data_IF_241781425012
#
_entry.id   IF_241781425012
#
_cell.length_a   1.000
_cell.length_b   1.000
_cell.length_c   1.000
_cell.angle_alpha   90.00
_cell.angle_beta   90.00
_cell.angle_gamma   90.00
#
_symmetry.space_group_name_H-M   'P 1'
#
loop_
_entity.id
_entity.type
_entity.pdbx_description
1 polymer ?
#
# COMPACT_ATOMS: atom_id res chain seq x y z
N UNK A 1 -19.68 49.26 -69.70
CA UNK A 1 -20.31 47.32 -70.05
C UNK A 1 -19.64 46.74 -69.36
N UNK A 2 -20.24 46.36 -68.22
CA UNK A 2 -20.60 45.55 -67.43
C UNK A 2 -20.50 44.12 -67.29
N UNK A 3 -20.05 43.56 -66.05
CA UNK A 3 -19.55 42.06 -65.69
C UNK A 3 -18.51 41.88 -64.88
N UNK A 4 -18.61 41.76 -63.89
CA UNK A 4 -19.88 40.80 -62.50
C UNK A 4 -18.92 40.03 -62.06
N UNK A 5 -19.13 40.94 -60.05
CA UNK A 5 -18.16 40.24 -59.21
C UNK A 5 -19.09 38.83 -59.06
N UNK A 6 -18.17 37.76 -58.94
CA UNK A 6 -18.94 36.33 -58.54
C UNK A 6 -18.97 36.45 -57.08
N UNK A 7 -19.74 36.86 -56.15
CA UNK A 7 -20.28 36.69 -54.69
C UNK A 7 -20.04 35.25 -54.26
N UNK A 8 -18.87 34.97 -53.87
CA UNK A 8 -19.30 33.86 -53.23
C UNK A 8 -20.12 33.22 -52.09
N UNK A 9 -21.10 32.37 -52.43
CA UNK A 9 -21.77 31.37 -51.05
C UNK A 9 -21.48 31.38 -49.96
N UNK A 10 -22.22 32.10 -49.29
CA UNK A 10 -21.34 31.86 -47.06
C UNK A 10 -21.32 30.52 -46.74
N UNK A 11 -20.24 29.81 -46.68
CA UNK A 11 -20.32 28.72 -45.62
C UNK A 11 -21.60 29.01 -44.81
N UNK A 12 -22.06 27.65 -44.53
CA UNK A 12 -23.15 27.25 -43.51
C UNK A 12 -22.23 26.60 -42.25
N UNK A 13 -22.04 27.50 -40.86
CA UNK A 13 -21.54 27.13 -39.72
C UNK A 13 -22.45 25.60 -39.28
N UNK A 14 -21.23 24.94 -38.79
CA UNK A 14 -21.49 23.46 -38.19
C UNK A 14 -22.51 23.92 -37.18
N UNK A 15 -23.66 23.36 -37.23
CA UNK A 15 -24.25 23.13 -36.00
C UNK A 15 -24.05 22.42 -35.03
N UNK A 16 -23.52 22.84 -33.90
CA UNK A 16 -23.22 22.11 -32.39
C UNK A 16 -24.38 21.22 -31.88
N UNK A 17 -24.58 20.20 -32.04
CA UNK A 17 -25.51 19.73 -31.54
C UNK A 17 -25.22 19.35 -29.96
N UNK A 18 -25.81 19.99 -28.77
CA UNK A 18 -25.75 19.64 -27.76
C UNK A 18 -26.20 18.14 -27.28
N UNK A 19 -25.06 17.58 -27.00
CA UNK A 19 -25.16 15.86 -26.83
C UNK A 19 -26.77 15.68 -25.70
N UNK A 20 -27.86 15.17 -26.32
CA UNK A 20 -29.11 14.76 -25.97
C UNK A 20 -28.83 14.17 -24.23
N UNK A 21 -29.99 14.74 -23.66
CA UNK A 21 -30.11 13.96 -22.37
C UNK A 21 -30.28 12.57 -22.07
N UNK A 22 -29.79 12.09 -23.24
CA UNK A 22 -29.56 10.24 -23.21
C UNK A 22 -28.17 10.31 -23.04
N UNK A 23 -27.06 10.74 -23.90
CA UNK A 23 -25.65 10.98 -23.68
C UNK A 23 -25.54 11.43 -22.62
N UNK A 24 -26.24 12.10 -21.68
CA UNK A 24 -25.66 12.53 -20.45
C UNK A 24 -26.17 11.71 -19.13
N UNK A 25 -26.91 10.68 -19.39
CA UNK A 25 -27.32 9.83 -18.46
C UNK A 25 -26.46 8.49 -18.86
N UNK A 26 -26.08 7.94 -19.84
CA UNK A 26 -24.88 6.91 -20.27
C UNK A 26 -23.97 7.16 -19.76
N UNK A 27 -23.14 8.56 -19.92
CA UNK A 27 -22.00 9.28 -19.15
C UNK A 27 -21.73 8.84 -17.67
N UNK A 28 -23.17 9.54 -16.71
CA UNK A 28 -23.32 9.79 -15.29
C UNK A 28 -23.16 7.66 -14.86
N UNK A 29 -24.10 7.01 -15.27
CA UNK A 29 -24.36 5.78 -15.43
C UNK A 29 -22.78 4.97 -15.44
N UNK A 30 -22.07 5.78 -16.61
CA UNK A 30 -20.95 4.96 -16.66
C UNK A 30 -19.55 5.74 -15.93
N UNK A 31 -19.89 6.80 -15.55
CA UNK A 31 -19.28 7.25 -14.33
C UNK A 31 -19.22 6.48 -12.81
N UNK A 32 -20.75 6.54 -12.53
CA UNK A 32 -21.33 5.67 -11.47
C UNK A 32 -20.54 4.32 -11.07
N UNK A 33 -19.89 3.44 -12.14
CA UNK A 33 -19.91 2.08 -12.62
C UNK A 33 -19.02 2.33 -12.85
N UNK A 34 -17.95 3.05 -12.68
CA UNK A 34 -16.23 3.44 -13.36
C UNK A 34 -16.13 3.77 -11.23
N UNK A 35 -16.78 4.25 -10.94
CA UNK A 35 -16.22 4.68 -9.56
C UNK A 35 -16.87 3.56 -8.47
N UNK A 36 -17.96 2.69 -8.90
CA UNK A 36 -17.97 1.52 -7.88
C UNK A 36 -16.50 0.22 -8.47
N UNK A 37 -16.19 0.49 -9.60
CA UNK A 37 -15.44 -0.47 -10.08
C UNK A 37 -14.17 -0.24 -9.35
N UNK A 38 -13.92 0.86 -9.30
CA UNK A 38 -12.61 1.71 -8.76
C UNK A 38 -12.34 1.72 -7.00
N UNK A 39 -14.08 1.39 -6.60
CA UNK A 39 -13.74 1.18 -5.00
C UNK A 39 -13.98 0.01 -4.85
N UNK A 40 -14.41 -1.08 -5.76
CA UNK A 40 -14.28 -2.59 -5.71
C UNK A 40 -12.95 -3.15 -5.25
N UNK A 41 -12.45 -4.20 -4.61
CA UNK A 41 -11.47 -5.09 -4.60
C UNK A 41 -11.17 -5.35 -5.87
N UNK A 42 -10.20 -6.05 -5.84
CA UNK A 42 -9.48 -5.98 -7.44
C UNK A 42 -10.04 -7.67 -7.78
N UNK A 43 -9.86 -8.11 -6.65
CA UNK A 43 -10.69 -9.84 -7.50
C UNK A 43 -12.15 -9.64 -7.70
N UNK A 44 -13.12 -8.94 -7.31
CA UNK A 44 -14.25 -8.43 -7.47
C UNK A 44 -14.18 -8.07 -9.11
N UNK A 45 -13.24 -6.59 -9.50
CA UNK A 45 -13.21 -6.16 -10.61
C UNK A 45 -12.52 -7.54 -11.75
N UNK A 46 -11.61 -7.97 -11.66
CA UNK A 46 -11.01 -8.83 -11.80
C UNK A 46 -12.24 -10.10 -12.39
N UNK A 47 -13.12 -10.23 -12.12
CA UNK A 47 -14.36 -11.01 -12.15
C UNK A 47 -15.51 -10.35 -13.07
N UNK A 48 -15.51 -9.33 -12.88
CA UNK A 48 -16.35 -8.32 -13.94
C UNK A 48 -15.59 -8.21 -15.13
N UNK A 49 -14.40 -8.02 -15.22
CA UNK A 49 -13.38 -7.56 -16.27
C UNK A 49 -12.91 -8.16 -17.07
N UNK A 50 -13.17 -9.60 -17.10
CA UNK A 50 -12.59 -10.55 -16.87
C UNK A 50 -13.58 -11.29 -18.54
N UNK A 51 -14.69 -10.86 -18.30
CA UNK A 51 -15.58 -11.27 -19.54
C UNK A 51 -15.70 -10.22 -21.14
N UNK A 52 -14.54 -9.21 -20.37
CA UNK A 52 -13.98 -8.16 -21.85
C UNK A 52 -13.34 -8.59 -22.33
N UNK A 53 -12.07 -8.91 -21.09
CA UNK A 53 -10.76 -9.01 -21.76
C UNK A 53 -10.37 -10.55 -21.97
N UNK A 54 -10.95 -11.25 -22.31
CA UNK A 54 -10.77 -12.95 -22.80
C UNK A 54 -9.71 -12.65 -24.22
N UNK A 55 -9.80 -11.86 -24.83
CA UNK A 55 -9.12 -11.79 -26.47
C UNK A 55 -7.64 -10.60 -25.32
N UNK A 56 -7.20 -10.18 -25.09
CA UNK A 56 -6.19 -9.46 -24.47
C UNK A 56 -5.21 -9.85 -23.29
N UNK A 57 -4.21 -10.53 -24.05
CA UNK A 57 -3.24 -11.34 -23.27
C UNK A 57 -2.80 -11.45 -21.86
N UNK A 58 -2.53 -12.67 -21.62
CA UNK A 58 -2.38 -13.28 -20.18
C UNK A 58 -1.15 -13.22 -19.69
N UNK A 59 -0.55 -11.80 -20.17
CA UNK A 59 0.78 -11.41 -18.93
C UNK A 59 0.52 -11.13 -17.71
N UNK A 60 0.84 -12.04 -17.17
CA UNK A 60 0.69 -12.41 -15.46
C UNK A 60 1.61 -10.91 -14.83
N UNK A 61 1.19 -10.22 -13.89
CA UNK A 61 2.00 -8.77 -13.95
C UNK A 61 3.40 -9.17 -13.05
N UNK A 62 4.34 -9.06 -13.10
CA UNK A 62 5.67 -9.76 -12.30
C UNK A 62 5.58 -9.21 -10.88
N UNK A 63 4.44 -8.50 -10.33
CA UNK A 63 4.24 -8.50 -8.89
C UNK A 63 2.96 -9.27 -8.06
N UNK A 64 2.52 -10.37 -8.98
CA UNK A 64 1.66 -11.17 -9.10
C UNK A 64 2.05 -11.61 -7.49
N UNK A 65 2.79 -12.60 -7.17
CA UNK A 65 3.32 -12.76 -6.36
C UNK A 65 3.14 -12.14 -4.60
N UNK A 66 3.63 -11.17 -4.79
CA UNK A 66 3.35 -10.02 -4.00
C UNK A 66 1.91 -9.48 -3.10
N UNK A 67 1.20 -10.10 -4.59
CA UNK A 67 -0.21 -9.52 -4.01
C UNK A 67 -0.80 -11.02 -3.14
N UNK A 68 -0.20 -12.13 -3.32
CA UNK A 68 -0.50 -13.74 -2.48
C UNK A 68 0.38 -13.01 -1.65
N UNK A 69 1.54 -12.94 -1.12
CA UNK A 69 2.45 -12.30 0.25
C UNK A 69 1.42 -11.31 0.93
N UNK A 70 0.91 -10.73 0.66
CA UNK A 70 0.18 -9.52 1.04
C UNK A 70 -1.07 -10.54 2.02
N UNK A 71 -1.90 -11.27 0.97
CA UNK A 71 -2.85 -12.05 1.62
C UNK A 71 -2.80 -13.14 2.63
N UNK A 72 -1.51 -13.44 2.43
CA UNK A 72 -0.93 -14.02 3.79
C UNK A 72 -0.57 -13.75 4.79
N UNK A 73 0.26 -12.45 4.76
CA UNK A 73 0.54 -11.37 6.07
C UNK A 73 -0.85 -11.07 6.50
N UNK A 74 -1.82 -10.41 5.87
CA UNK A 74 -3.36 -10.07 6.52
C UNK A 74 -3.69 -11.48 6.80
N UNK A 75 -3.72 -12.46 6.36
CA UNK A 75 -4.25 -13.60 7.69
C UNK A 75 -3.36 -13.88 8.80
N UNK A 76 -2.35 -14.21 8.65
CA UNK A 76 -1.61 -14.36 9.64
C UNK A 76 -1.98 -13.25 10.89
N UNK A 77 -1.53 -11.56 9.78
CA UNK A 77 -2.31 -10.43 11.33
C UNK A 77 -3.42 -11.02 11.95
N UNK A 78 -5.06 -11.54 10.92
CA UNK A 78 -5.73 -11.66 11.60
C UNK A 78 -5.29 -12.77 12.78
N UNK A 79 -4.75 -13.71 12.36
CA UNK A 79 -4.82 -14.78 13.24
C UNK A 79 -4.54 -14.58 14.73
N UNK A 80 -3.39 -13.58 14.86
CA UNK A 80 -2.97 -12.93 15.57
C UNK A 80 -3.96 -12.22 16.60
N UNK A 81 -4.53 -11.55 16.24
CA UNK A 81 -5.38 -10.69 16.76
C UNK A 81 -7.15 -11.22 16.78
N UNK A 82 -7.43 -12.60 16.71
CA UNK A 82 -8.12 -13.45 16.77
C UNK A 82 -7.68 -14.22 17.73
N UNK A 83 -6.29 -14.47 18.41
CA UNK A 83 -6.22 -14.99 19.34
C UNK A 83 -5.71 -14.26 20.61
N UNK A 84 -5.32 -13.00 20.29
CA UNK A 84 -5.06 -12.24 21.48
C UNK A 84 -6.13 -11.83 22.71
N UNK A 85 -7.42 -12.03 22.80
CA UNK A 85 -8.30 -12.60 23.55
C UNK A 85 -8.67 -13.42 24.33
N UNK A 86 -8.22 -14.71 23.52
CA UNK A 86 -8.35 -16.40 23.80
C UNK A 86 -7.22 -16.81 24.56
N UNK A 87 -5.93 -16.60 24.60
CA UNK A 87 -4.85 -17.21 25.09
C UNK A 87 -4.07 -16.23 25.60
N UNK A 88 -4.35 -16.39 26.91
CA UNK A 88 -3.33 -15.79 27.94
C UNK A 88 -1.68 -15.44 27.50
N UNK A 89 -1.30 -14.76 27.80
CA UNK A 89 0.67 -14.50 27.47
C UNK A 89 0.85 -14.89 26.20
N UNK A 90 0.15 -14.24 24.86
CA UNK A 90 0.19 -14.77 23.60
C UNK A 90 1.36 -14.56 23.37
N UNK A 91 2.69 -13.64 23.71
CA UNK A 91 3.81 -13.51 23.39
C UNK A 91 4.62 -14.12 23.90
N UNK A 92 4.17 -15.13 24.86
CA UNK A 92 5.49 -16.01 26.21
C UNK A 92 5.58 -16.87 24.74
N UNK A 93 7.13 -17.80 24.61
CA UNK A 93 7.28 -18.68 23.87
C UNK A 93 7.46 -20.39 25.14
N UNK A 94 7.27 -20.96 24.16
CA UNK A 94 7.26 -22.60 24.80
C UNK A 94 8.87 -22.32 25.94
N UNK A 95 8.36 -22.93 26.83
CA UNK A 95 9.32 -23.30 27.97
C UNK A 95 9.77 -22.04 28.74
N UNK A 96 9.22 -20.37 28.51
CA UNK A 96 9.61 -20.04 28.94
C UNK A 96 8.31 -19.35 30.22
N UNK A 97 8.86 -19.13 31.31
CA UNK A 97 7.92 -18.91 32.48
C UNK A 97 6.75 -20.03 33.21
N UNK A 98 7.43 -21.37 32.90
CA UNK A 98 7.11 -22.80 32.91
C UNK A 98 5.90 -23.20 31.77
N UNK A 99 6.01 -22.47 30.88
CA UNK A 99 4.61 -22.68 29.63
C UNK A 99 5.10 -24.02 29.22
N UNK A 100 3.79 -24.78 28.84
CA UNK A 100 3.92 -25.77 27.94
C UNK A 100 2.95 -26.46 27.01
N UNK A 101 2.59 -24.53 26.83
CA UNK A 101 1.02 -25.06 25.75
C UNK A 101 1.81 -25.37 24.48
N UNK A 102 1.27 -25.93 23.22
CA UNK A 102 2.17 -26.82 22.18
C UNK A 102 1.91 -25.45 21.28
N UNK A 103 0.80 -24.50 21.37
CA UNK A 103 0.45 -23.36 20.36
C UNK A 103 1.69 -22.58 20.49
N UNK A 104 2.35 -22.36 22.13
CA UNK A 104 3.59 -21.53 21.41
C UNK A 104 5.18 -22.29 21.55
N UNK A 105 5.45 -23.74 20.46
CA UNK A 105 6.08 -24.08 20.07
C UNK A 105 6.60 -22.52 18.86
N UNK A 106 8.14 -22.95 18.55
CA UNK A 106 8.52 -21.87 18.23
C UNK A 106 8.03 -21.54 16.69
N UNK A 107 7.86 -22.92 15.73
CA UNK A 107 7.59 -23.26 14.33
C UNK A 107 5.99 -22.41 14.75
N UNK A 108 5.53 -22.83 15.04
CA UNK A 108 3.60 -22.74 15.47
C UNK A 108 3.44 -21.28 15.63
N UNK A 109 4.22 -20.79 16.42
CA UNK A 109 4.00 -19.44 16.95
C UNK A 109 4.57 -18.54 16.40
N UNK A 110 5.40 -18.84 15.28
CA UNK A 110 5.94 -17.87 13.87
C UNK A 110 4.29 -17.50 13.14
N UNK A 111 3.11 -18.09 12.89
CA UNK A 111 1.93 -18.06 12.90
C UNK A 111 1.07 -17.19 13.24
N UNK A 112 1.37 -16.49 14.36
CA UNK A 112 0.72 -15.84 15.14
C UNK A 112 1.66 -14.34 15.75
N UNK A 113 3.07 -14.83 15.89
CA UNK A 113 4.13 -13.87 17.01
C UNK A 113 4.87 -13.65 15.85
N UNK A 114 5.21 -13.61 14.80
CA UNK A 114 5.85 -13.48 13.83
C UNK A 114 6.14 -12.46 13.47
N UNK A 115 7.33 -11.23 12.94
CA UNK A 115 7.13 -10.19 12.58
C UNK A 115 5.94 -9.79 11.26
N UNK A 116 5.37 -9.41 11.38
CA UNK A 116 3.96 -9.44 10.05
C UNK A 116 3.97 -8.33 9.36
N UNK A 117 3.79 -7.48 10.85
CA UNK A 117 3.80 -6.11 10.45
C UNK A 117 4.74 -5.30 10.00
N UNK A 118 6.37 -5.74 10.26
CA UNK A 118 7.66 -5.17 9.55
C UNK A 118 7.52 -5.32 8.47
N UNK A 119 7.39 -6.80 8.14
CA UNK A 119 7.51 -7.38 6.44
C UNK A 119 6.13 -6.51 6.08
N UNK A 120 5.31 -6.34 6.39
CA UNK A 120 3.89 -5.96 5.45
C UNK A 120 4.35 -4.37 5.40
N UNK A 121 5.41 -3.67 6.05
CA UNK A 121 5.95 -2.57 5.65
C UNK A 121 6.95 -2.39 4.83
N UNK A 122 7.84 -3.36 4.43
CA UNK A 122 8.69 -4.20 3.92
C UNK A 122 8.13 -4.11 2.10
N UNK A 123 7.35 -5.07 2.20
CA UNK A 123 6.71 -5.23 0.85
C UNK A 123 5.70 -4.23 0.62
N UNK A 124 4.84 -3.41 1.74
CA UNK A 124 4.20 -2.10 1.65
C UNK A 124 5.79 -1.00 0.07
N UNK A 125 6.61 -0.64 0.76
CA UNK A 125 7.47 0.05 0.27
C UNK A 125 8.21 -0.04 -1.21
N UNK A 126 8.32 -1.86 -0.89
CA UNK A 126 8.49 -2.14 -2.21
C UNK A 126 7.41 -2.02 -3.65
N UNK A 127 6.27 -2.15 -3.35
CA UNK A 127 5.07 -2.32 -4.64
C UNK A 127 4.89 -1.05 -5.19
N UNK A 128 5.27 0.56 -3.80
CA UNK A 128 5.14 1.50 -4.54
C UNK A 128 5.67 2.49 -5.03
N UNK A 129 7.06 1.50 -4.95
CA UNK A 129 8.69 2.08 -5.41
C UNK A 129 8.70 1.33 -6.70
N UNK A 130 8.35 -0.12 -6.86
CA UNK A 130 9.07 -0.67 -8.10
C UNK A 130 8.15 -0.03 -9.93
N UNK A 131 6.80 0.20 -9.89
CA UNK A 131 6.97 1.18 -11.24
C UNK A 131 6.85 2.07 -11.55
N UNK A 132 7.43 3.22 -10.15
CA UNK A 132 7.91 4.94 -10.44
C UNK A 132 9.57 4.67 -11.05
N UNK A 133 9.94 3.45 -10.45
CA UNK A 133 11.32 3.40 -10.10
C UNK A 133 11.28 2.37 -11.98
N UNK A 134 10.81 1.95 -11.60
CA UNK A 134 10.79 0.82 -13.81
C UNK A 134 10.76 2.28 -14.74
N UNK A 135 9.62 3.84 -14.31
CA UNK A 135 9.36 4.52 -15.13
C UNK A 135 10.55 5.83 -15.11
N UNK A 136 11.35 5.46 -14.11
CA UNK A 136 12.61 6.00 -13.78
C UNK A 136 14.13 5.96 -14.63
N UNK A 137 13.97 4.55 -14.56
CA UNK A 137 14.76 3.96 -15.40
C UNK A 137 14.64 4.00 -16.97
N UNK A 138 13.41 3.94 -17.69
CA UNK A 138 12.70 3.95 -18.98
C UNK A 138 12.73 5.81 -19.18
N UNK A 139 13.86 6.82 -18.18
CA UNK A 139 13.77 8.57 -18.07
C UNK A 139 12.36 8.49 -18.80
N UNK A 140 10.99 7.72 -18.72
CA UNK A 140 9.30 8.58 -18.67
C UNK A 140 9.15 9.28 -17.69
N UNK A 141 9.20 10.49 -17.54
CA UNK A 141 8.92 11.62 -16.46
C UNK A 141 7.85 11.91 -16.66
N UNK A 142 7.10 12.06 -17.76
CA UNK A 142 5.21 12.03 -17.63
C UNK A 142 4.58 11.16 -17.31
N UNK A 143 4.80 9.50 -17.82
CA UNK A 143 4.22 8.81 -17.30
C UNK A 143 4.36 8.89 -15.33
N UNK A 144 5.27 9.16 -15.27
CA UNK A 144 5.48 8.89 -13.85
C UNK A 144 4.87 9.76 -13.28
N UNK A 145 5.08 10.93 -13.76
CA UNK A 145 4.10 12.32 -13.20
C UNK A 145 2.58 11.65 -12.49
N UNK A 146 1.99 11.36 -13.75
CA UNK A 146 0.54 11.17 -14.20
C UNK A 146 -0.08 9.68 -13.30
N UNK A 147 1.26 8.71 -13.14
CA UNK A 147 1.28 7.92 -12.22
C UNK A 147 1.23 8.19 -10.61
N UNK A 148 2.28 9.23 -9.96
CA UNK A 148 2.15 9.54 -8.92
C UNK A 148 0.76 10.16 -8.35
N UNK A 149 0.64 10.98 -9.40
CA UNK A 149 -0.71 12.22 -9.52
C UNK A 149 -1.97 11.40 -8.96
N UNK A 150 -2.20 10.35 -9.93
CA UNK A 150 -3.16 9.23 -9.44
C UNK A 150 -3.21 8.19 -8.58
N UNK A 151 -1.79 7.63 -7.76
CA UNK A 151 -1.68 7.12 -6.87
C UNK A 151 -2.06 7.70 -5.44
N UNK A 152 -1.44 8.50 -5.39
CA UNK A 152 -1.69 10.15 -4.35
C UNK A 152 -3.03 10.07 -4.04
N UNK A 153 -3.54 10.77 -5.21
CA UNK A 153 -5.06 10.83 -4.69
C UNK A 153 -6.21 9.62 -4.40
N UNK A 154 -5.89 8.54 -4.91
CA UNK A 154 -6.37 7.60 -4.69
C UNK A 154 -6.34 7.13 -3.41
N UNK A 155 -5.69 7.14 -2.87
CA UNK A 155 -4.87 5.80 -1.88
C UNK A 155 -5.51 6.78 -0.04
N UNK A 156 -5.74 7.76 -0.03
CA UNK A 156 -6.49 7.68 1.07
C UNK A 156 -7.75 7.27 0.98
N UNK A 157 -8.58 7.49 0.14
CA UNK A 157 -9.79 6.47 -0.12
C UNK A 157 -9.87 5.26 0.03
N UNK A 158 -8.50 4.36 -0.50
CA UNK A 158 -8.29 2.80 -0.66
C UNK A 158 -8.18 2.51 0.91
N UNK A 159 -7.61 3.23 1.94
CA UNK A 159 -6.28 3.17 3.07
C UNK A 159 -7.94 3.27 3.95
N UNK A 160 -8.75 4.45 3.89
CA UNK A 160 -8.92 4.63 5.40
C UNK A 160 -10.87 4.92 5.21
N UNK A 161 -11.06 4.34 3.96
CA UNK A 161 -13.02 4.23 3.47
C UNK A 161 -13.22 2.39 4.35
N UNK A 162 -12.72 1.63 4.01
CA UNK A 162 -12.79 0.55 5.10
C UNK A 162 -12.74 0.20 6.33
N UNK A 163 -11.69 0.78 6.95
CA UNK A 163 -11.80 1.13 8.25
C UNK A 163 -12.99 2.35 8.63
N UNK A 164 -13.31 3.16 7.81
CA UNK A 164 -14.17 4.08 8.34
C UNK A 164 -16.18 3.86 8.26
N UNK A 165 -16.24 2.67 7.08
CA UNK A 165 -17.31 1.82 7.26
C UNK A 165 -16.97 0.53 8.01
N UNK A 166 -16.11 -0.10 8.39
CA UNK A 166 -16.04 -0.59 9.85
C UNK A 166 -16.55 -0.27 10.88
N UNK A 167 -15.52 0.93 11.17
CA UNK A 167 -16.11 1.81 12.32
C UNK A 167 -17.36 2.49 12.85
N UNK A 168 -17.61 2.82 11.62
CA UNK A 168 -18.88 2.95 11.76
C UNK A 168 -20.11 1.76 12.31
N UNK A 169 -20.48 0.88 11.36
CA UNK A 169 -20.58 -0.47 12.01
C UNK A 169 -20.62 -0.36 13.39
N UNK A 170 -19.31 -0.61 13.98
CA UNK A 170 -19.17 -0.56 15.35
C UNK A 170 -19.89 0.68 16.15
N UNK A 171 -19.82 1.61 15.68
CA UNK A 171 -20.70 2.75 16.65
C UNK A 171 -22.47 2.28 16.36
N UNK A 172 -22.55 2.09 15.53
CA UNK A 172 -24.20 1.70 15.46
C UNK A 172 -24.62 0.28 16.00
N UNK A 173 -23.93 -0.40 16.05
CA UNK A 173 -23.90 -1.55 17.68
C UNK A 173 -23.69 -1.17 18.18
N UNK A 174 -23.12 -0.50 18.74
CA UNK A 174 -22.62 0.04 20.25
C UNK A 174 -23.87 0.82 20.57
N UNK A 175 -24.51 1.47 19.87
CA UNK A 175 -25.40 2.42 20.41
C UNK A 175 -26.65 1.35 20.19
N UNK A 176 -26.55 0.26 19.45
CA UNK A 176 -27.88 -0.49 19.59
C UNK A 176 -27.72 -1.40 20.90
N UNK A 177 -26.65 -1.34 21.28
CA UNK A 177 -26.92 -2.25 22.49
C UNK A 177 -26.28 -3.49 22.49
N UNK A 178 -25.40 -3.56 21.28
CA UNK A 178 -24.81 -5.29 20.64
C UNK A 178 -23.50 -5.89 21.13
N UNK A 179 -23.11 -4.59 22.14
CA UNK A 179 -21.58 -4.87 22.45
C UNK A 179 -21.63 -5.12 24.20
N UNK A 180 -22.07 -5.94 24.43
CA UNK A 180 -22.98 -6.58 25.89
C UNK A 180 -22.28 -7.64 26.10
N UNK A 181 -21.63 -8.77 25.27
CA UNK A 181 -20.65 -9.75 26.05
C UNK A 181 -19.64 -9.50 26.67
N UNK A 182 -19.83 -10.65 27.72
CA UNK A 182 -18.95 -10.63 29.06
C UNK A 182 -17.77 -10.99 28.27
N UNK A 183 -16.78 -9.76 28.49
CA UNK A 183 -15.48 -9.65 28.20
C UNK A 183 -14.87 -10.20 29.00
N UNK A 184 -15.34 -9.70 30.55
CA UNK A 184 -14.34 -10.54 31.06
C UNK A 184 -13.97 -12.14 31.53
N UNK A 185 -14.73 -12.77 31.12
CA UNK A 185 -14.34 -13.90 30.75
C UNK A 185 -13.61 -14.57 30.05
N UNK A 186 -12.48 -13.32 28.77
CA UNK A 186 -11.87 -13.68 28.00
C UNK A 186 -10.37 -13.52 28.54
N UNK A 187 -9.47 -14.87 29.17
CA UNK A 187 -8.59 -14.98 29.55
C UNK A 187 -7.00 -14.15 29.02
N UNK A 188 -7.33 -13.55 27.70
CA UNK A 188 -6.60 -12.92 26.89
C UNK A 188 -6.55 -11.53 27.39
N UNK A 189 -5.55 -10.56 26.30
CA UNK A 189 -6.04 -9.26 25.83
C UNK A 189 -7.62 -8.98 25.08
N UNK A 190 -8.07 -7.94 26.07
CA UNK A 190 -9.43 -7.60 25.39
C UNK A 190 -9.13 -6.39 24.99
N UNK A 191 -9.55 -5.86 23.86
CA UNK A 191 -9.81 -4.87 23.25
C UNK A 191 -10.53 -4.03 24.01
N UNK A 192 -10.26 -2.73 24.52
CA UNK A 192 -11.37 -1.40 24.87
C UNK A 192 -12.32 -0.95 23.54
N UNK A 193 -13.69 -1.28 23.93
CA UNK A 193 -14.71 -1.05 23.00
C UNK A 193 -15.20 0.31 23.84
N UNK A 194 -15.68 1.17 22.59
CA UNK A 194 -16.46 1.90 22.52
C UNK A 194 -17.98 1.99 23.77
N UNK A 195 -17.73 2.70 24.76
CA UNK A 195 -18.69 3.21 25.51
C UNK A 195 -19.84 3.17 25.27
N UNK A 196 -21.11 3.30 25.53
CA UNK A 196 -22.62 3.19 24.98
C UNK A 196 -22.81 4.86 25.38
N UNK A 197 -23.24 5.68 24.60
CA UNK A 197 -23.58 6.84 25.03
C UNK A 197 -25.43 6.75 24.75
N UNK A 198 -25.98 8.09 26.18
CA UNK A 198 -27.39 7.63 26.00
C UNK A 198 -28.15 7.97 24.47
N UNK A 199 -27.38 8.54 23.24
CA UNK A 199 -28.16 8.60 22.52
C UNK A 199 -27.17 8.17 20.83
N UNK A 200 -28.31 8.13 20.08
CA UNK A 200 -26.89 8.03 18.54
C UNK A 200 -26.54 9.23 17.75
N UNK A 201 -26.89 10.14 18.15
CA UNK A 201 -26.06 11.39 17.86
C UNK A 201 -24.91 11.43 18.45
N UNK A 202 -25.26 11.08 20.32
CA UNK A 202 -23.92 11.53 20.86
C UNK A 202 -22.76 10.41 20.30
N UNK A 203 -23.01 8.95 19.75
CA UNK A 203 -22.26 7.82 19.37
C UNK A 203 -21.71 8.15 17.92
N UNK A 204 -22.48 9.00 17.22
CA UNK A 204 -22.30 9.75 15.80
C UNK A 204 -20.82 10.57 16.01
N UNK A 205 -21.18 11.12 16.91
CA UNK A 205 -20.11 12.41 17.46
C UNK A 205 -19.00 11.72 18.04
N UNK A 206 -18.80 11.21 19.09
CA UNK A 206 -18.03 10.28 19.30
C UNK A 206 -16.88 9.26 18.32
N UNK A 207 -17.61 8.59 17.52
CA UNK A 207 -17.13 7.80 15.87
C UNK A 207 -16.61 9.15 15.39
N UNK A 208 -17.30 10.18 14.96
CA UNK A 208 -16.94 11.27 14.31
C UNK A 208 -14.88 11.86 15.22
N UNK A 209 -15.40 11.99 16.20
CA UNK A 209 -14.54 12.81 17.38
C UNK A 209 -13.15 11.63 16.94
N UNK A 210 -13.46 10.36 17.11
CA UNK A 210 -12.24 8.78 16.90
C UNK A 210 -11.84 9.52 15.33
N UNK A 211 -12.73 9.26 14.15
CA UNK A 211 -12.24 9.69 12.21
C UNK A 211 -11.48 11.09 12.28
N UNK A 212 -11.60 11.66 13.11
CA UNK A 212 -10.79 13.37 13.08
C UNK A 212 -10.11 13.11 13.47
N UNK A 213 -9.67 12.89 14.59
CA UNK A 213 -8.52 13.14 15.78
C UNK A 213 -7.85 12.38 15.46
N UNK A 214 -8.27 10.86 15.32
CA UNK A 214 -7.11 9.92 15.86
C UNK A 214 -7.04 9.51 14.22
N UNK A 215 -7.60 9.34 13.44
CA UNK A 215 -7.71 8.29 12.40
C UNK A 215 -7.13 8.87 11.52
N UNK A 216 -7.90 10.07 10.85
CA UNK A 216 -7.75 10.95 9.51
C UNK A 216 -6.54 11.83 10.04
N UNK A 217 -6.21 12.47 11.14
CA UNK A 217 -5.36 13.15 11.53
C UNK A 217 -4.01 13.59 10.44
N UNK A 218 -3.83 14.22 9.75
CA UNK A 218 -2.38 14.01 8.97
C UNK A 218 -1.04 14.43 9.97
N UNK A 219 -1.52 15.73 11.01
CA UNK A 219 -0.17 16.49 11.35
C UNK A 219 0.07 15.27 12.64
N UNK A 220 -0.69 14.64 12.90
CA UNK A 220 -0.26 14.09 14.15
C UNK A 220 0.59 12.52 14.44
N UNK A 221 1.70 12.46 14.95
CA UNK A 221 2.61 11.41 14.97
C UNK A 221 2.38 10.64 16.19
N UNK A 222 1.22 10.76 17.13
CA UNK A 222 0.73 9.55 17.77
C UNK A 222 0.07 8.47 17.28
N UNK A 223 0.52 7.47 17.79
CA UNK A 223 -0.56 5.62 17.81
C UNK A 223 -1.66 6.04 17.58
N UNK A 224 -3.03 5.92 16.72
CA UNK A 224 -3.98 6.12 17.09
C UNK A 224 -4.14 4.57 18.25
N UNK A 225 -4.59 4.97 19.63
CA UNK A 225 -5.04 4.28 20.52
C UNK A 225 -6.44 3.98 20.37
N UNK A 226 -7.17 3.77 19.80
CA UNK A 226 -8.89 4.10 19.49
C UNK A 226 -9.08 3.03 20.24
N UNK A 227 -10.94 2.97 21.11
CA UNK A 227 -11.08 2.43 21.27
C UNK A 227 -12.65 1.78 20.35
N UNK A 228 -12.59 2.06 19.00
CA UNK A 228 -13.23 2.01 18.07
C UNK A 228 -12.68 0.62 17.43
N UNK A 229 -11.49 0.47 17.24
CA UNK A 229 -10.31 -0.52 16.41
C UNK A 229 -8.90 -0.02 16.83
N UNK A 230 -8.16 -0.99 17.99
CA UNK A 230 -6.73 -0.32 18.76
C UNK A 230 -6.27 -0.80 17.15
N UNK A 231 -6.45 -1.60 16.44
CA UNK A 231 -5.98 -2.45 15.19
C UNK A 231 -4.99 -1.12 14.22
N UNK A 232 -6.14 -0.01 13.80
CA UNK A 232 -6.26 0.77 13.09
C UNK A 232 -4.76 1.69 13.22
N UNK A 233 -4.05 1.82 14.17
CA UNK A 233 -2.73 2.44 14.20
C UNK A 233 -1.44 2.36 12.95
N UNK A 234 -1.93 1.24 12.54
CA UNK A 234 -0.82 1.28 10.78
C UNK A 234 -1.44 1.79 10.16
N UNK A 235 -2.66 2.29 9.83
CA UNK A 235 -3.26 2.96 8.64
C UNK A 235 -2.66 4.13 8.13
N UNK A 236 -2.47 5.12 9.34
CA UNK A 236 -2.48 6.28 9.41
C UNK A 236 -0.83 6.00 9.26
N UNK A 237 -0.26 5.73 9.51
CA UNK A 237 1.66 5.58 9.10
C UNK A 237 2.00 5.20 7.84
N UNK A 238 1.35 3.89 7.16
CA UNK A 238 1.02 3.88 5.43
C UNK A 238 0.79 4.80 4.83
N UNK A 239 -0.45 5.75 4.90
CA UNK A 239 -0.53 6.96 4.57
C UNK A 239 0.64 7.55 4.63
N UNK A 240 0.90 8.36 5.45
CA UNK A 240 1.93 9.00 5.44
C UNK A 240 3.48 8.21 5.09
N UNK A 241 4.27 7.37 5.34
CA UNK A 241 5.18 6.66 4.70
C UNK A 241 5.08 6.45 3.14
N UNK A 242 4.08 6.49 2.58
CA UNK A 242 3.62 6.19 1.11
C UNK A 242 3.76 7.79 0.49
N UNK A 243 3.11 9.08 1.56
CA UNK A 243 3.40 10.13 0.51
C UNK A 243 5.08 10.67 0.59
N UNK A 244 6.08 10.03 1.73
CA UNK A 244 7.13 10.44 1.67
C UNK A 244 7.88 9.54 0.58
N UNK A 245 7.92 8.31 0.62
CA UNK A 245 8.08 7.49 -0.47
C UNK A 245 7.74 8.01 -1.83
N UNK A 246 6.37 8.23 -2.38
CA UNK A 246 6.51 9.28 -3.59
C UNK A 246 7.52 10.53 -3.75
N UNK A 247 7.11 11.44 -2.52
CA UNK A 247 8.10 12.70 -2.71
C UNK A 247 9.30 12.58 -3.24
N UNK A 248 9.84 11.54 -2.53
CA UNK A 248 11.50 11.11 -2.55
C UNK A 248 11.74 10.31 -3.61
N UNK A 249 10.74 9.72 -4.20
CA UNK A 249 10.98 8.89 -5.81
C UNK A 249 10.64 10.21 -6.83
N UNK A 250 9.98 11.48 -6.80
CA UNK A 250 9.80 12.33 -7.70
C UNK A 250 11.06 13.38 -7.67
N UNK A 251 11.55 13.41 -6.31
CA UNK A 251 12.74 14.35 -5.68
C UNK A 251 13.93 13.59 -6.63
N UNK A 252 13.94 12.38 -6.41
CA UNK A 252 15.46 11.71 -7.06
C UNK A 252 15.12 11.18 -8.31
N UNK A 253 14.09 11.93 -8.76
CA UNK A 253 13.81 10.90 -10.46
C UNK A 253 14.87 11.01 -11.42
N UNK A 254 15.48 12.45 -11.28
CA UNK A 254 16.55 12.39 -12.59
C UNK A 254 17.86 12.26 -11.98
N UNK A 255 17.97 11.93 -10.74
CA UNK A 255 18.79 12.11 -9.92
C UNK A 255 20.14 10.26 -10.88
N UNK A 256 21.91 10.62 -10.64
CA UNK A 256 21.78 9.28 -11.02
C UNK A 256 21.49 7.96 -9.94
N UNK A 257 21.77 6.75 -10.25
CA UNK A 257 20.94 5.94 -9.68
C UNK A 257 22.27 5.58 -8.39
N UNK A 258 23.30 6.30 -8.43
CA UNK A 258 24.46 6.04 -6.67
C UNK A 258 23.78 7.01 -6.29
N UNK A 259 23.74 8.06 -6.66
CA UNK A 259 22.53 9.07 -5.71
C UNK A 259 21.89 8.83 -5.07
N UNK A 260 20.91 8.32 -5.75
CA UNK A 260 19.62 7.91 -5.27
C UNK A 260 19.62 6.29 -4.29
N UNK A 261 20.60 5.63 -4.54
CA UNK A 261 20.51 4.62 -3.27
C UNK A 261 21.32 5.00 -2.42
N UNK A 262 22.63 6.63 -2.48
CA UNK A 262 23.15 6.99 -0.92
C UNK A 262 22.12 7.71 -0.17
N UNK A 263 20.97 8.45 -0.78
CA UNK A 263 20.06 8.96 -0.79
C UNK A 263 18.96 8.30 0.32
N UNK A 264 18.79 6.89 0.07
CA UNK A 264 18.00 5.77 0.55
C UNK A 264 18.39 5.63 1.32
N UNK A 265 19.70 5.33 1.50
CA UNK A 265 20.84 4.58 2.77
C UNK A 265 20.97 5.63 3.40
N UNK A 266 21.07 7.00 3.24
CA UNK A 266 20.54 7.81 4.44
C UNK A 266 19.72 8.05 5.14
N UNK A 267 18.41 8.59 4.17
CA UNK A 267 17.48 7.92 4.74
C UNK A 267 16.62 7.22 5.55
N UNK A 268 17.49 5.97 5.79
CA UNK A 268 17.27 4.91 6.05
C UNK A 268 18.17 5.23 7.65
N UNK A 269 19.08 5.29 7.45
CA UNK A 269 19.75 5.08 9.10
C UNK A 269 19.23 6.80 9.96
N UNK A 270 18.92 7.79 8.89
CA UNK A 270 17.94 9.09 9.31
C UNK A 270 16.81 8.75 10.05
N UNK A 271 15.97 7.64 9.10
CA UNK A 271 14.60 7.07 9.85
C UNK A 271 14.77 6.33 11.76
N UNK A 272 15.96 5.75 11.02
CA UNK A 272 16.33 4.73 12.99
C UNK A 272 16.61 5.86 13.85
N UNK A 273 17.50 6.62 13.51
CA UNK A 273 18.31 7.61 14.41
C UNK A 273 16.94 8.60 15.19
N UNK A 274 15.58 8.97 14.14
CA UNK A 274 14.93 9.81 14.51
C UNK A 274 13.39 8.23 15.60
N UNK A 275 13.94 7.07 15.53
CA UNK A 275 13.29 6.27 15.74
C UNK A 275 11.90 6.17 15.14
N UNK A 276 12.38 5.94 13.93
CA UNK A 276 10.83 5.98 12.78
C UNK A 276 11.31 4.52 12.37
N UNK A 277 11.14 3.62 12.59
CA UNK A 277 11.62 2.31 12.62
C UNK A 277 10.17 1.64 11.27
N UNK A 278 8.96 2.34 11.22
CA UNK A 278 8.17 2.01 10.07
C UNK A 278 8.70 3.16 8.53
N UNK A 279 9.58 4.31 8.89
CA UNK A 279 9.77 4.32 7.61
C UNK A 279 11.21 4.14 7.12
N UNK A 280 12.26 3.34 8.11
CA UNK A 280 13.22 2.84 7.68
C UNK A 280 12.84 1.30 6.92
N UNK A 281 11.50 0.50 7.34
CA UNK A 281 11.21 -0.48 6.65
C UNK A 281 10.63 -0.19 5.09
N UNK A 282 9.64 0.76 5.15
CA UNK A 282 9.56 1.59 3.77
C UNK A 282 10.70 1.66 3.12
N UNK A 283 11.82 2.23 3.24
CA UNK A 283 12.64 2.66 2.64
C UNK A 283 13.36 1.51 2.29
N UNK A 284 13.41 0.53 2.86
CA UNK A 284 14.30 -0.92 2.96
C UNK A 284 13.77 -1.71 1.79
N UNK A 285 12.10 -1.61 1.56
CA UNK A 285 11.23 -1.84 0.62
C UNK A 285 11.42 -0.86 -0.93
N UNK A 286 12.10 0.18 -1.21
CA UNK A 286 12.13 0.91 -2.02
C UNK A 286 13.69 0.64 -2.65
N UNK A 287 14.56 0.47 -1.44
CA UNK A 287 16.09 -0.26 -1.69
C UNK A 287 15.78 -1.65 -2.90
N UNK A 288 14.88 -2.72 -2.33
CA UNK A 288 14.57 -3.99 -3.19
C UNK A 288 14.07 -3.37 -3.73
N UNK A 289 12.99 -2.65 -3.98
CA UNK A 289 12.82 -2.47 -5.83
C UNK A 289 14.01 -1.98 -6.80
N UNK A 290 14.26 -1.34 -6.18
CA UNK A 290 15.80 -0.52 -7.17
C UNK A 290 16.68 -1.74 -7.50
N UNK A 291 17.05 -2.67 -6.41
CA UNK A 291 17.83 -4.04 -6.99
C UNK A 291 17.44 -4.68 -7.48
N UNK A 292 15.84 -5.17 -7.73
CA UNK A 292 14.69 -6.05 -8.45
C UNK A 292 15.31 -5.85 -9.51
N UNK A 293 14.90 -4.48 -9.79
CA UNK A 293 15.05 -3.96 -11.35
C UNK A 293 16.26 -4.30 -12.06
N UNK A 294 17.74 -3.64 -11.08
CA UNK A 294 18.96 -3.85 -11.82
C UNK A 294 19.46 -5.03 -12.41
N UNK A 295 19.18 -6.13 -11.35
CA UNK A 295 18.88 -7.53 -11.20
C UNK A 295 17.99 -7.91 -12.89
N UNK A 296 17.25 -7.43 -13.05
CA UNK A 296 16.41 -7.78 -14.31
C UNK A 296 17.11 -7.20 -15.53
N UNK A 297 17.60 -6.25 -15.32
CA UNK A 297 17.84 -5.50 -17.01
C UNK A 297 19.61 -6.04 -16.66
N UNK A 298 20.20 -6.58 -16.17
CA UNK A 298 21.25 -7.40 -16.28
C UNK A 298 21.32 -8.78 -16.80
N UNK A 299 20.28 -9.60 -16.20
CA UNK A 299 20.06 -10.81 -16.91
C UNK A 299 19.11 -10.39 -18.22
N UNK A 300 18.74 -9.44 -18.33
CA UNK A 300 18.22 -8.79 -19.93
C UNK A 300 19.45 -8.39 -20.64
N UNK A 301 20.47 -8.10 -20.55
CA UNK A 301 22.04 -7.65 -21.00
C UNK A 301 22.70 -8.81 -21.08
N UNK A 302 22.47 -9.78 -21.00
CA UNK A 302 23.04 -11.17 -21.66
C UNK A 302 22.62 -11.63 -22.57
N UNK A 303 23.94 -12.17 -23.69
CA UNK A 303 23.33 -12.59 -24.74
C UNK A 303 23.32 -13.50 -24.89
N UNK A 304 21.60 -13.99 -25.79
CA UNK A 304 21.31 -14.80 -25.29
C UNK A 304 21.95 -16.04 -26.34
N UNK A 305 23.12 -16.42 -26.05
CA UNK A 305 23.63 -17.67 -27.24
C UNK A 305 23.05 -19.05 -26.64
N UNK A 306 22.60 -19.57 -27.61
CA UNK A 306 21.55 -20.91 -27.74
C UNK A 306 22.69 -22.08 -27.04
N UNK A 307 22.30 -22.54 -25.36
CA UNK A 307 22.68 -23.79 -25.31
C UNK A 307 22.61 -23.75 -24.24
N UNK A 308 22.22 -25.49 -23.64
CA UNK A 308 22.52 -25.74 -22.13
C UNK A 308 22.52 -24.56 -20.97
N UNK A 309 21.28 -24.84 -20.01
CA UNK A 309 21.14 -25.04 -19.22
C UNK A 309 22.30 -25.71 -17.73
N UNK A 310 22.92 -24.83 -17.45
CA UNK A 310 23.45 -25.10 -15.99
C UNK A 310 23.40 -23.85 -15.08
N UNK A 311 22.90 -23.89 -13.91
CA UNK A 311 22.28 -23.56 -12.87
C UNK A 311 23.70 -22.90 -12.09
N UNK A 312 24.33 -21.74 -12.42
CA UNK A 312 25.39 -21.34 -11.85
C UNK A 312 24.99 -19.65 -11.22
N UNK A 313 24.15 -19.49 -9.89
CA UNK A 313 23.97 -18.52 -9.25
C UNK A 313 25.21 -17.59 -9.01
N UNK A 314 25.48 -16.76 -9.64
CA UNK A 314 26.54 -16.27 -8.88
C UNK A 314 26.70 -15.23 -7.68
N UNK A 315 27.75 -15.79 -6.78
CA UNK A 315 27.16 -15.29 -5.09
C UNK A 315 27.58 -14.39 -4.49
N UNK A 316 26.83 -14.11 -4.11
CA UNK A 316 25.68 -12.51 -3.22
C UNK A 316 27.22 -11.90 -3.02
N UNK A 317 28.04 -12.35 -2.58
CA UNK A 317 29.58 -11.80 -2.43
C UNK A 317 30.16 -10.69 -2.94
N UNK A 318 29.80 -10.70 -4.25
CA UNK A 318 30.53 -9.30 -5.38
C UNK A 318 29.86 -8.43 -5.19
N UNK A 319 27.95 -8.39 -4.50
CA UNK A 319 27.75 -7.10 -4.76
C UNK A 319 27.96 -6.69 -3.88
N UNK A 320 28.19 -6.95 -2.50
CA UNK A 320 28.30 -6.71 -0.89
C UNK A 320 29.94 -6.40 -0.87
N UNK A 321 31.07 -6.88 -1.70
CA UNK A 321 31.98 -6.63 -1.55
C UNK A 321 32.34 -4.85 -1.96
N UNK A 322 31.71 -5.04 -3.48
CA UNK A 322 31.54 -3.48 -3.92
C UNK A 322 31.06 -2.59 -3.13
N UNK A 323 29.62 -2.93 -2.81
CA UNK A 323 29.19 -1.38 -1.88
C UNK A 323 29.98 -1.05 -0.65
N UNK A 324 30.54 -2.43 0.19
CA UNK A 324 31.33 -2.17 1.24
C UNK A 324 32.42 -1.25 1.27
N UNK A 325 33.46 -1.77 -0.31
CA UNK A 325 34.68 -0.82 -0.43
C UNK A 325 34.15 0.92 -0.92
N UNK A 326 33.15 0.81 -1.37
CA UNK A 326 32.92 1.76 -2.14
C UNK A 326 32.05 2.61 -0.59
N UNK A 327 31.53 1.98 0.35
CA UNK A 327 31.30 2.69 1.79
C UNK A 327 32.23 2.67 2.56
N UNK A 328 33.76 2.61 2.63
CA UNK A 328 34.98 2.54 3.30
C UNK A 328 35.58 3.51 2.65
N UNK A 329 35.24 4.09 1.23
CA UNK A 329 36.54 4.93 0.58
C UNK A 329 35.46 6.04 1.07
N UNK A 330 34.02 6.19 1.20
CA UNK A 330 33.20 7.19 1.59
C UNK A 330 33.41 7.97 2.85
N UNK A 331 33.72 6.89 3.73
CA UNK A 331 34.33 7.08 5.18
C UNK A 331 35.93 7.41 5.43
N UNK A 332 36.39 7.38 4.51
CA UNK A 332 38.31 7.33 4.74
C UNK A 332 38.97 6.46 5.15
N UNK A 333 38.45 5.57 5.18
CA UNK A 333 39.01 3.90 5.85
C UNK A 333 40.01 3.22 4.45
N UNK A 334 39.82 3.75 3.14
CA UNK A 334 40.85 3.69 1.99
C UNK A 334 41.09 5.15 1.29
#
# INVERSE_FOLDING_TARGET
MTGGILLGEPESKPVMRSPGSHGKLIHIVNHVRNLGIFLLPSFITRGLVQEETLQAQSSSSPTLYLDGLRGLFSFLVFLRHFLLPWEEDLDTGFGQNGNTSLIKLPIVRLLYGGPTVPIFFIVSGFVLAYKPLKLIHKKDYNALGLHTMSSVLRRPFRLFLPPLVSTFIVAISVSAGLYTAPYQDMPGWVPRHPERLGSLWAQIGDWMRFVVVDLTHPWSWKSPMSEYDSHLWTIPIQFRASMIVYLTLLALARARVWVRVTTLVFLCLYSLQQERWEMYLFFAGVFLAERSLESHNDLEALPTDGGESVMNHPPLQSAWSGFVQRLLFLLGYI
#
